data_IF_859930530540
#
_entry.id   IF_859930530540
#
_cell.length_a   1.000
_cell.length_b   1.000
_cell.length_c   1.000
_cell.angle_alpha   90.00
_cell.angle_beta   90.00
_cell.angle_gamma   90.00
#
_symmetry.space_group_name_H-M   'P 1'
#
loop_
_entity.id
_entity.type
_entity.pdbx_description
1 polymer ?
#
# COMPACT_ATOMS: atom_id res chain seq x y z
N UNK A 1 -14.07 30.65 16.83
CA UNK A 1 -13.37 31.55 15.60
C UNK A 1 -12.19 31.62 15.93
N UNK A 2 -11.27 31.62 14.91
CA UNK A 2 -9.59 31.90 14.35
C UNK A 2 -9.18 32.86 13.52
N UNK A 3 -8.68 33.29 13.43
CA UNK A 3 -8.31 34.59 12.81
C UNK A 3 -6.48 34.54 12.13
N UNK A 4 -6.79 34.43 10.83
CA UNK A 4 -4.96 33.97 10.90
C UNK A 4 -4.84 34.84 9.65
N UNK A 5 -3.91 36.00 9.80
CA UNK A 5 -3.38 36.90 8.82
C UNK A 5 -2.21 36.36 8.05
N UNK A 6 -1.85 36.88 6.84
CA UNK A 6 -0.84 37.02 5.84
C UNK A 6 -0.43 38.44 5.17
N UNK A 7 0.57 38.37 4.65
CA UNK A 7 1.03 39.71 4.08
C UNK A 7 -0.45 39.94 3.03
N UNK A 8 -0.46 39.32 2.15
CA UNK A 8 -1.94 39.17 1.09
C UNK A 8 -3.25 38.92 1.28
N UNK A 9 -3.54 38.22 2.79
CA UNK A 9 -4.62 37.56 3.22
C UNK A 9 -4.82 37.56 4.61
N UNK A 10 -6.49 37.80 4.53
CA UNK A 10 -6.90 37.78 6.16
C UNK A 10 -7.74 36.43 5.67
N UNK A 11 -7.62 35.39 6.76
CA UNK A 11 -8.36 33.76 7.03
C UNK A 11 -9.35 33.88 8.24
N UNK A 12 -10.40 34.07 8.15
CA UNK A 12 -11.72 33.70 9.18
C UNK A 12 -11.40 32.54 9.27
N UNK A 13 -12.04 31.71 10.39
CA UNK A 13 -12.05 30.18 10.23
C UNK A 13 -12.86 30.24 11.65
N UNK A 14 -14.18 29.90 10.93
CA UNK A 14 -15.33 29.33 11.91
C UNK A 14 -15.90 28.52 12.31
N UNK A 15 -16.28 27.56 12.96
CA UNK A 15 -17.05 26.32 13.31
C UNK A 15 -18.46 26.75 13.32
N UNK A 16 -18.59 27.72 13.68
CA UNK A 16 -20.48 28.71 13.93
C UNK A 16 -20.94 28.95 12.96
N UNK A 17 -21.92 27.88 12.41
CA UNK A 17 -22.48 28.85 10.98
C UNK A 17 -23.64 29.84 11.07
N UNK A 18 -23.73 29.87 11.75
CA UNK A 18 -24.84 31.58 12.39
C UNK A 18 -23.69 32.85 11.87
N UNK A 19 -22.25 32.59 12.23
CA UNK A 19 -21.15 33.10 12.43
C UNK A 19 -21.03 33.20 10.85
N UNK A 20 -20.58 32.41 10.46
CA UNK A 20 -20.35 32.01 8.60
C UNK A 20 -21.54 32.49 8.22
N UNK A 21 -22.72 32.63 8.38
CA UNK A 21 -23.28 32.86 7.29
C UNK A 21 -23.66 34.29 7.50
N UNK A 22 -23.82 34.81 8.34
CA UNK A 22 -24.04 36.18 8.74
C UNK A 22 -22.55 36.90 8.24
N UNK A 23 -21.18 36.41 8.32
CA UNK A 23 -20.66 36.87 7.47
C UNK A 23 -20.33 37.06 5.79
N UNK A 24 -20.84 35.97 5.87
CA UNK A 24 -21.03 35.75 4.24
C UNK A 24 -22.02 36.55 3.33
N UNK A 25 -23.17 36.68 3.98
CA UNK A 25 -24.41 37.23 3.54
C UNK A 25 -23.78 38.87 3.42
N UNK A 26 -22.97 39.42 4.57
CA UNK A 26 -22.65 41.11 4.59
C UNK A 26 -21.29 41.25 3.41
N UNK A 27 -20.31 39.78 3.29
CA UNK A 27 -19.38 39.80 2.04
C UNK A 27 -20.03 39.96 0.71
N UNK A 28 -21.25 39.01 0.50
CA UNK A 28 -21.81 38.86 -0.77
C UNK A 28 -22.64 40.47 -1.24
N UNK A 29 -23.51 40.71 -0.17
CA UNK A 29 -23.94 42.20 0.21
C UNK A 29 -23.11 42.96 -0.68
N UNK A 30 -21.80 43.58 -0.20
CA UNK A 30 -21.44 44.36 -0.01
C UNK A 30 -19.74 44.67 -0.70
N UNK A 31 -19.59 43.71 -1.94
CA UNK A 31 -18.33 43.54 -2.11
C UNK A 31 -19.11 42.62 -3.80
N UNK A 32 -18.19 42.74 -5.10
CA UNK A 32 -18.27 42.69 -6.10
C UNK A 32 -17.80 41.45 -6.20
N UNK A 33 -16.28 41.75 -6.12
CA UNK A 33 -15.11 40.35 -6.55
C UNK A 33 -15.41 39.30 -5.93
N UNK A 34 -16.44 38.96 -5.66
CA UNK A 34 -16.59 37.75 -4.75
C UNK A 34 -16.54 36.12 -5.63
N UNK A 35 -15.94 35.39 -5.15
CA UNK A 35 -15.95 33.58 -5.48
C UNK A 35 -16.36 33.18 -4.05
N UNK A 36 -17.45 32.15 -4.45
CA UNK A 36 -18.03 31.40 -3.05
C UNK A 36 -18.23 30.39 -3.17
N UNK A 37 -17.75 29.23 -2.59
CA UNK A 37 -18.40 27.59 -2.12
C UNK A 37 -19.12 27.41 -1.33
N UNK A 38 -19.37 26.24 -0.88
CA UNK A 38 -20.09 25.52 0.03
C UNK A 38 -20.39 26.40 1.63
N UNK A 39 -18.60 26.19 1.67
CA UNK A 39 -17.86 26.11 3.06
C UNK A 39 -16.78 27.00 3.19
N UNK A 40 -16.81 27.66 1.93
CA UNK A 40 -15.79 29.07 1.86
C UNK A 40 -16.17 30.15 0.92
N UNK A 41 -15.84 31.05 1.45
CA UNK A 41 -16.21 32.71 0.09
C UNK A 41 -14.52 33.52 0.24
N UNK A 42 -14.48 33.57 -0.56
CA UNK A 42 -13.44 34.35 -1.17
C UNK A 42 -13.63 36.40 -1.50
N UNK A 43 -13.28 36.96 -1.19
CA UNK A 43 -13.41 38.16 -1.43
C UNK A 43 -12.18 39.22 -2.00
N UNK A 44 -11.97 39.44 -3.34
CA UNK A 44 -10.82 40.35 -3.23
C UNK A 44 -10.59 41.68 -3.31
N UNK A 45 -9.59 42.33 -3.61
CA UNK A 45 -9.69 44.25 -2.90
C UNK A 45 -10.05 44.92 -4.45
N UNK A 46 -10.92 45.72 -4.17
CA UNK A 46 -11.49 46.69 -4.92
C UNK A 46 -11.41 47.69 -4.65
N UNK A 47 -10.75 48.65 -5.05
CA UNK A 47 -10.62 50.01 -4.79
C UNK A 47 -12.08 50.91 -3.99
N UNK A 48 -12.57 50.65 -5.07
CA UNK A 48 -14.44 51.31 -4.95
C UNK A 48 -14.54 51.09 -3.73
N UNK A 49 -14.89 49.78 -3.19
CA UNK A 49 -15.10 49.33 -1.86
C UNK A 49 -14.21 49.43 -0.68
N UNK A 50 -13.34 50.54 -0.52
CA UNK A 50 -12.44 50.12 0.97
C UNK A 50 -13.44 50.74 1.80
N UNK A 51 -14.33 52.11 1.84
CA UNK A 51 -15.13 52.24 3.01
C UNK A 51 -15.84 51.04 3.84
N UNK A 52 -16.74 50.12 2.83
CA UNK A 52 -17.09 49.33 3.49
C UNK A 52 -16.59 48.09 3.50
N UNK A 53 -15.06 47.89 3.11
CA UNK A 53 -14.03 46.88 3.83
C UNK A 53 -14.17 47.26 5.00
N UNK A 54 -13.41 49.15 5.28
CA UNK A 54 -13.27 49.23 6.61
C UNK A 54 -13.87 49.10 7.63
N UNK A 55 -15.48 48.83 7.52
CA UNK A 55 -16.51 48.95 8.58
C UNK A 55 -16.86 47.37 8.33
N UNK A 56 -16.78 46.16 7.54
CA UNK A 56 -16.14 44.67 7.74
C UNK A 56 -15.08 44.49 8.57
N UNK A 57 -13.84 45.17 8.56
CA UNK A 57 -12.91 44.67 9.67
C UNK A 57 -13.36 45.11 10.74
N UNK A 58 -14.03 46.20 10.67
CA UNK A 58 -14.17 46.73 12.53
C UNK A 58 -15.80 45.76 13.07
N UNK A 59 -16.61 45.07 12.25
CA UNK A 59 -17.32 44.54 12.33
C UNK A 59 -17.15 43.17 12.78
N UNK A 60 -15.77 42.63 12.49
CA UNK A 60 -15.16 41.57 12.10
C UNK A 60 -14.64 41.30 13.62
N UNK A 61 -13.68 42.62 13.96
CA UNK A 61 -13.05 42.83 15.31
C UNK A 61 -14.17 42.60 16.08
N UNK A 62 -15.20 43.19 16.53
CA UNK A 62 -16.01 43.74 17.50
C UNK A 62 -16.68 42.38 17.53
N UNK A 63 -16.93 40.90 16.51
CA UNK A 63 -17.49 39.88 17.04
C UNK A 63 -16.13 38.74 17.05
N UNK A 64 -14.98 39.21 16.91
CA UNK A 64 -13.77 38.33 17.43
C UNK A 64 -13.82 38.52 18.72
N UNK A 65 -13.84 40.26 19.16
CA UNK A 65 -13.36 40.39 20.94
C UNK A 65 -14.53 39.98 21.62
N UNK A 66 -15.75 39.54 21.23
CA UNK A 66 -17.09 39.14 22.03
C UNK A 66 -16.65 37.47 22.16
N UNK A 67 -15.85 36.94 21.42
CA UNK A 67 -15.60 35.24 21.74
C UNK A 67 -14.33 35.30 22.43
N UNK A 68 -13.17 36.22 22.38
CA UNK A 68 -12.03 35.82 22.55
C UNK A 68 -11.53 36.97 23.83
N UNK A 69 -12.46 37.60 24.16
CA UNK A 69 -11.74 39.29 24.72
C UNK A 69 -10.50 39.86 24.62
N UNK A 70 -10.32 39.52 23.26
CA UNK A 70 -8.87 40.20 22.55
C UNK A 70 -9.21 40.52 21.16
N UNK A 71 -8.37 41.90 20.98
CA UNK A 71 -8.50 42.18 19.40
C UNK A 71 -8.18 41.81 18.33
N UNK A 72 -7.92 41.92 16.99
CA UNK A 72 -7.26 41.47 16.26
C UNK A 72 -6.48 42.29 16.10
N UNK A 73 -4.86 42.12 15.96
CA UNK A 73 -3.54 42.33 16.00
C UNK A 73 -3.73 43.11 14.12
N UNK A 74 -3.28 44.36 14.40
CA UNK A 74 -2.85 45.01 12.66
C UNK A 74 -3.81 45.19 11.88
N UNK A 75 -5.02 45.10 12.32
CA UNK A 75 -6.32 45.07 11.46
C UNK A 75 -6.57 45.95 10.47
N UNK A 76 -5.96 47.65 10.79
CA UNK A 76 -6.11 48.22 10.36
C UNK A 76 -5.56 48.92 8.73
N UNK A 77 -4.53 47.93 8.93
CA UNK A 77 -4.18 48.13 6.97
C UNK A 77 -4.79 46.47 6.37
N UNK A 78 -5.36 45.91 7.07
CA UNK A 78 -5.91 44.47 6.23
C UNK A 78 -7.05 44.79 5.44
N UNK A 79 -7.25 46.07 4.90
CA UNK A 79 -8.44 46.22 4.33
C UNK A 79 -8.26 46.21 2.82
N UNK A 80 -6.68 46.03 2.31
CA UNK A 80 -6.47 46.03 0.89
C UNK A 80 -5.94 44.36 0.87
N UNK A 81 -6.38 43.38 1.81
CA UNK A 81 -5.73 42.50 1.87
C UNK A 81 -7.41 41.78 1.13
N UNK A 82 -6.88 40.31 0.78
CA UNK A 82 -8.08 39.23 0.23
C UNK A 82 -8.72 38.46 1.27
N UNK A 83 -9.93 38.65 1.71
CA UNK A 83 -11.09 38.31 2.77
C UNK A 83 -10.90 36.45 2.24
N UNK A 84 -10.48 35.81 3.14
CA UNK A 84 -11.03 34.25 2.72
C UNK A 84 -11.57 33.90 4.25
N UNK A 85 -13.19 33.29 4.21
CA UNK A 85 -13.93 33.14 5.15
C UNK A 85 -14.44 31.53 5.29
N UNK A 86 -13.96 30.96 5.87
CA UNK A 86 -13.88 29.61 5.90
C UNK A 86 -14.40 29.00 7.41
N UNK A 87 -15.63 27.93 6.94
CA UNK A 87 -16.14 27.24 7.65
C UNK A 87 -15.79 26.10 8.09
N UNK A 88 -15.49 25.96 8.92
CA UNK A 88 -14.69 24.51 9.42
C UNK A 88 -15.67 23.48 9.99
N UNK A 89 -16.29 22.53 9.75
CA UNK A 89 -17.31 21.55 10.18
C UNK A 89 -16.24 20.04 10.71
N UNK A 90 -15.89 20.55 11.90
CA UNK A 90 -15.39 19.97 13.21
C UNK A 90 -16.35 18.64 13.42
N UNK A 91 -17.61 18.96 13.55
CA UNK A 91 -18.72 17.51 13.54
C UNK A 91 -19.32 17.13 12.36
N UNK A 92 -18.94 16.88 11.15
CA UNK A 92 -19.36 15.73 10.10
C UNK A 92 -19.12 14.58 10.58
N UNK A 93 -20.07 13.50 10.67
CA UNK A 93 -19.75 12.34 10.97
C UNK A 93 -19.24 12.12 9.92
N UNK A 94 -17.45 11.42 9.68
CA UNK A 94 -16.66 10.81 9.04
C UNK A 94 -17.52 9.40 8.60
N UNK A 95 -17.37 9.35 6.83
CA UNK A 95 -17.93 8.36 6.53
C UNK A 95 -16.93 7.20 6.54
N UNK A 96 -17.76 5.93 7.31
CA UNK A 96 -17.24 4.99 8.30
C UNK A 96 -17.25 4.16 6.46
N UNK A 97 -15.84 3.34 6.50
CA UNK A 97 -15.61 2.25 5.59
C UNK A 97 -15.33 1.36 6.22
N UNK A 98 -16.18 0.10 6.30
CA UNK A 98 -15.80 -1.77 6.72
C UNK A 98 -15.03 -2.46 5.91
N UNK A 99 -14.02 -2.87 6.32
CA UNK A 99 -13.41 -3.68 5.25
C UNK A 99 -13.33 -4.67 5.88
N UNK A 100 -13.47 -5.86 5.28
CA UNK A 100 -13.21 -7.50 6.01
C UNK A 100 -12.10 -8.06 5.17
N UNK A 101 -10.99 -8.27 6.14
CA UNK A 101 -10.00 -9.08 5.98
C UNK A 101 -10.37 -10.73 6.27
N UNK A 102 -9.83 -11.23 4.95
CA UNK A 102 -9.56 -13.05 4.67
C UNK A 102 -7.82 -12.97 4.39
N UNK A 103 -7.31 -14.27 4.53
CA UNK A 103 -6.56 -14.60 4.10
C UNK A 103 -6.54 -16.35 3.10
N UNK A 104 -5.56 -15.82 2.04
CA UNK A 104 -5.73 -17.23 1.50
C UNK A 104 -4.15 -17.26 0.60
N UNK A 105 -3.47 -18.29 0.28
CA UNK A 105 -2.35 -19.06 -0.19
C UNK A 105 -1.07 -17.53 -0.19
N UNK A 106 -0.61 -17.34 0.18
CA UNK A 106 0.20 -16.29 0.34
C UNK A 106 -0.12 -14.58 -0.11
N UNK A 107 -1.90 -14.26 0.09
CA UNK A 107 -2.42 -13.11 -0.42
C UNK A 107 -3.33 -12.71 0.90
N UNK A 108 -3.30 -11.25 1.02
CA UNK A 108 -4.38 -10.83 2.10
C UNK A 108 -5.52 -9.65 1.20
N UNK A 109 -6.54 -10.90 1.51
CA UNK A 109 -7.57 -10.32 0.79
C UNK A 109 -8.35 -9.11 1.52
N UNK A 110 -8.51 -7.47 1.19
CA UNK A 110 -9.43 -6.77 1.42
C UNK A 110 -10.78 -6.85 0.93
N UNK A 111 -11.40 -7.02 1.49
CA UNK A 111 -13.17 -6.58 0.91
C UNK A 111 -13.94 -5.43 1.52
N UNK A 112 -14.07 -5.05 0.80
CA UNK A 112 -14.29 -3.22 0.55
C UNK A 112 -15.92 -3.02 0.58
N UNK A 113 -16.75 -2.77 1.55
CA UNK A 113 -18.16 -2.12 1.55
C UNK A 113 -18.59 -1.77 0.61
N UNK A 114 -17.85 -0.69 0.07
CA UNK A 114 -18.15 0.50 -1.40
C UNK A 114 -17.44 0.28 -2.58
N UNK A 115 -17.81 0.45 -3.31
CA UNK A 115 -16.20 1.26 -4.50
C UNK A 115 -15.94 2.27 -4.85
N UNK A 116 -15.45 2.86 -3.67
CA UNK A 116 -14.95 4.16 -3.41
C UNK A 116 -13.22 4.36 -4.03
N UNK A 117 -13.08 4.38 -5.45
CA UNK A 117 -12.35 4.88 -5.98
C UNK A 117 -11.25 5.84 -5.83
N UNK A 118 -11.33 6.18 -5.02
CA UNK A 118 -10.46 7.85 -3.93
C UNK A 118 -9.75 6.55 -2.90
N UNK A 119 -10.09 5.62 -2.54
CA UNK A 119 -9.98 5.41 -1.44
C UNK A 119 -9.17 3.95 -1.93
N UNK A 120 -9.30 3.43 -3.04
CA UNK A 120 -8.72 2.15 -3.69
C UNK A 120 -7.26 2.26 -4.14
N UNK A 121 -7.74 3.80 -4.92
CA UNK A 121 -5.88 4.96 -5.54
C UNK A 121 -5.26 5.24 -4.07
N UNK A 122 -5.66 5.25 -3.00
CA UNK A 122 -5.07 5.85 -2.26
C UNK A 122 -3.93 4.39 -1.45
N UNK A 123 -4.95 3.50 -1.13
CA UNK A 123 -4.48 1.90 -0.77
C UNK A 123 -3.02 1.21 -1.84
N UNK A 124 -3.58 1.56 -3.41
CA UNK A 124 -2.10 1.12 -4.06
C UNK A 124 -1.43 1.93 -4.15
N UNK A 125 -1.34 3.52 -3.41
CA UNK A 125 -0.41 3.87 -3.74
C UNK A 125 0.50 3.79 -2.43
N UNK A 126 -0.23 3.81 -0.95
CA UNK A 126 0.54 2.74 -0.09
C UNK A 126 1.52 2.12 -0.14
N UNK A 127 0.74 0.95 -1.07
CA UNK A 127 1.65 -0.09 -0.85
C UNK A 127 2.21 -0.05 -2.41
N UNK A 128 2.31 0.73 -3.26
CA UNK A 128 3.14 0.89 -4.63
C UNK A 128 4.27 0.18 -4.92
N UNK A 129 5.18 -0.79 -3.84
CA UNK A 129 6.07 -1.52 -3.96
C UNK A 129 5.82 -2.98 -4.11
N UNK A 130 4.22 -3.15 -3.66
CA UNK A 130 4.14 -4.63 -3.89
C UNK A 130 2.67 -4.62 -4.88
N UNK A 131 2.31 -6.10 -5.20
CA UNK A 131 1.83 -6.37 -6.12
C UNK A 131 0.11 -5.84 -5.64
N UNK A 132 -0.42 -5.33 -6.22
CA UNK A 132 -1.80 -5.15 -5.74
C UNK A 132 -2.81 -4.87 -6.75
N UNK A 133 -3.57 -5.75 -6.12
CA UNK A 133 -4.91 -6.21 -7.52
C UNK A 133 -6.40 -5.48 -6.87
N UNK A 134 -7.20 -4.87 -7.72
CA UNK A 134 -8.34 -4.70 -7.25
C UNK A 134 -9.60 -5.35 -8.51
N UNK A 135 -10.60 -6.25 -7.98
CA UNK A 135 -11.44 -6.50 -8.63
C UNK A 135 -13.12 -5.47 -8.19
N UNK A 136 -13.28 -4.91 -9.36
CA UNK A 136 -14.48 -3.96 -9.15
C UNK A 136 -15.82 -4.92 -9.50
N UNK A 137 -15.64 -6.04 -10.07
CA UNK A 137 -16.82 -6.98 -9.73
C UNK A 137 -17.51 -7.46 -8.16
N UNK A 138 -16.26 -7.76 -7.55
CA UNK A 138 -16.36 -8.59 -5.96
C UNK A 138 -15.84 -7.29 -5.08
N UNK A 139 -15.37 -5.90 -5.62
CA UNK A 139 -15.07 -4.75 -4.74
C UNK A 139 -13.97 -5.44 -4.00
N UNK A 140 -13.36 -6.64 -4.07
CA UNK A 140 -11.60 -7.28 -3.13
C UNK A 140 -10.67 -6.56 -3.72
N UNK A 141 -9.45 -6.11 -2.64
CA UNK A 141 -8.23 -5.54 -3.19
C UNK A 141 -7.57 -7.13 -2.89
N UNK A 142 -6.47 -7.33 -3.47
CA UNK A 142 -5.81 -8.24 -3.14
C UNK A 142 -4.22 -7.80 -3.11
N UNK A 143 -3.78 -7.95 -1.53
CA UNK A 143 -2.33 -7.56 -2.12
C UNK A 143 -1.63 -8.97 -2.07
N UNK A 144 -0.80 -9.22 -2.52
CA UNK A 144 0.35 -9.77 -2.63
C UNK A 144 1.23 -10.16 -1.39
N UNK A 145 1.71 -11.31 -0.24
CA UNK A 145 3.16 -10.97 -0.08
C UNK A 145 4.43 -11.38 -0.70
N UNK A 146 5.43 -10.12 -0.58
CA UNK A 146 6.47 -9.91 -0.98
C UNK A 146 7.18 -10.55 0.22
N UNK A 147 7.73 -9.85 1.02
CA UNK A 147 8.58 -9.85 2.36
C UNK A 147 7.47 -9.38 3.53
N UNK A 148 8.67 -9.93 4.62
CA UNK A 148 7.92 -9.19 6.54
C UNK A 148 7.41 -8.09 6.14
N UNK A 149 7.97 -7.14 5.49
CA UNK A 149 7.63 -5.32 5.07
C UNK A 149 6.14 -5.02 5.04
N UNK A 150 5.86 -6.42 3.84
CA UNK A 150 4.58 -6.50 3.71
C UNK A 150 3.44 -6.55 4.43
N UNK A 151 3.85 -7.38 5.94
CA UNK A 151 3.54 -7.54 7.15
C UNK A 151 2.95 -6.05 8.24
N UNK A 152 4.21 -5.38 8.17
CA UNK A 152 4.29 -4.30 8.97
C UNK A 152 3.75 -3.34 8.42
N UNK A 153 3.91 -3.05 6.90
CA UNK A 153 2.68 -2.03 6.57
C UNK A 153 1.23 -2.68 6.71
N UNK A 154 1.17 -3.37 6.35
CA UNK A 154 -0.73 -4.01 6.67
C UNK A 154 -0.97 -3.95 8.03
N UNK A 155 0.07 -4.13 9.18
CA UNK A 155 -0.26 -3.86 10.53
C UNK A 155 -0.68 -2.85 10.56
N UNK A 156 0.39 -1.57 10.64
CA UNK A 156 0.23 -0.16 10.79
C UNK A 156 -0.91 0.09 9.79
N UNK A 157 -1.11 -0.25 8.98
CA UNK A 157 -2.36 0.05 8.03
C UNK A 157 -3.88 -0.41 8.58
N UNK A 158 -3.32 -1.47 8.99
CA UNK A 158 -4.90 -1.85 9.73
C UNK A 158 -5.15 -0.96 11.12
N UNK A 159 -4.27 -0.87 11.58
CA UNK A 159 -4.24 -0.03 13.33
C UNK A 159 -4.83 1.40 13.27
N UNK A 160 -4.43 2.11 11.61
CA UNK A 160 -4.82 3.17 11.97
C UNK A 160 -6.31 3.58 11.06
N UNK A 161 -7.42 3.78 12.61
CA UNK A 161 -8.63 3.70 12.56
C UNK A 161 -9.28 5.10 11.39
N UNK A 162 -8.40 5.92 10.86
CA UNK A 162 -8.63 6.83 9.96
C UNK A 162 -7.36 7.31 8.85
N UNK A 163 -8.38 7.42 7.50
CA UNK A 163 -7.41 7.34 6.63
C UNK A 163 -8.04 8.17 5.50
N UNK A 164 -7.47 8.83 4.91
CA UNK A 164 -8.14 10.13 4.26
C UNK A 164 -8.98 10.73 4.83
N UNK A 165 -10.18 11.11 4.78
CA UNK A 165 -11.13 11.78 5.22
C UNK A 165 -12.54 10.71 5.15
N UNK A 166 -12.21 9.23 5.53
CA UNK A 166 -12.83 7.98 6.06
C UNK A 166 -12.33 7.42 7.38
N UNK A 167 -13.29 7.11 7.87
CA UNK A 167 -12.81 6.28 9.39
C UNK A 167 -13.10 4.91 8.99
N UNK A 168 -12.17 4.24 9.20
CA UNK A 168 -11.88 2.70 8.81
C UNK A 168 -12.01 2.19 9.73
N UNK A 169 -13.08 0.32 9.70
CA UNK A 169 -12.81 -0.60 10.49
C UNK A 169 -12.23 -1.83 9.89
N UNK A 170 -11.21 -2.41 10.20
CA UNK A 170 -10.98 -3.28 9.93
C UNK A 170 -11.74 -4.47 10.98
N UNK A 171 -12.71 -5.37 9.89
CA UNK A 171 -12.44 -6.80 10.90
C UNK A 171 -11.50 -8.25 10.32
N UNK A 172 -10.32 -8.09 11.31
CA UNK A 172 -9.47 -8.84 10.74
C UNK A 172 -9.55 -10.27 11.72
N UNK A 173 -9.82 -11.41 11.47
CA UNK A 173 -9.45 -12.07 12.91
C UNK A 173 -7.96 -12.63 13.26
N UNK A 174 -7.42 -12.23 13.97
CA UNK A 174 -6.01 -12.58 14.84
C UNK A 174 -5.62 -13.39 14.41
N UNK A 175 -6.32 -14.25 14.97
CA UNK A 175 -5.96 -16.18 14.86
C UNK A 175 -5.60 -16.68 13.51
N UNK A 176 -6.76 -16.58 13.10
CA UNK A 176 -6.15 -16.24 11.30
C UNK A 176 -5.02 -15.68 10.74
N UNK A 177 -4.94 -14.88 10.72
CA UNK A 177 -3.50 -14.00 10.74
C UNK A 177 -2.56 -14.76 11.37
N UNK A 178 -2.07 -14.87 12.66
CA UNK A 178 -1.53 -15.33 12.92
C UNK A 178 -0.91 -16.74 12.17
N UNK A 179 -1.62 -17.70 11.96
CA UNK A 179 -1.90 -18.89 11.31
C UNK A 179 -1.26 -18.50 10.05
N UNK A 180 -2.06 -17.75 9.42
CA UNK A 180 -1.37 -17.02 7.90
C UNK A 180 0.63 -17.23 8.05
N UNK A 181 1.07 -15.54 8.94
CA UNK A 181 2.41 -15.37 9.14
C UNK A 181 2.91 -16.94 9.38
N UNK A 182 2.82 -17.56 10.33
CA UNK A 182 3.48 -18.88 10.55
C UNK A 182 3.41 -19.89 9.39
N UNK A 183 2.65 -19.68 8.73
CA UNK A 183 2.54 -20.12 7.13
C UNK A 183 3.47 -20.07 6.16
N UNK A 184 3.35 -18.58 5.75
CA UNK A 184 4.49 -18.21 5.08
C UNK A 184 6.01 -18.12 5.68
N UNK A 185 6.13 -17.72 6.75
CA UNK A 185 7.30 -18.05 7.03
C UNK A 185 8.04 -19.48 7.46
N UNK A 186 7.11 -20.81 7.50
CA UNK A 186 7.60 -21.88 7.24
C UNK A 186 7.86 -22.25 5.68
N UNK A 187 6.65 -21.62 4.98
CA UNK A 187 7.55 -21.99 3.36
C UNK A 187 8.72 -21.11 3.46
N UNK A 188 8.87 -20.15 3.69
CA UNK A 188 10.17 -19.49 3.46
C UNK A 188 11.22 -19.92 4.16
N UNK A 189 11.40 -20.82 4.71
CA UNK A 189 12.30 -21.22 5.74
C UNK A 189 12.80 -23.01 4.74
N UNK A 190 11.16 -23.30 3.85
CA UNK A 190 11.22 -24.85 3.41
C UNK A 190 12.34 -24.07 2.10
N UNK A 191 11.66 -22.89 1.54
CA UNK A 191 12.61 -22.89 0.40
C UNK A 191 13.83 -22.25 0.53
N UNK A 192 14.38 -21.30 1.26
CA UNK A 192 15.74 -21.79 1.60
C UNK A 192 16.54 -22.70 2.21
N UNK A 193 15.98 -23.81 2.83
CA UNK A 193 16.60 -24.87 3.25
C UNK A 193 17.09 -25.73 2.01
N UNK A 194 16.01 -25.83 0.98
CA UNK A 194 15.98 -26.53 -0.29
C UNK A 194 16.95 -25.48 -1.20
N UNK A 195 17.29 -24.45 -1.09
CA UNK A 195 18.10 -23.59 -2.38
C UNK A 195 19.86 -24.03 -1.24
N UNK A 196 19.93 -23.87 0.27
CA UNK A 196 21.07 -24.28 0.53
C UNK A 196 21.35 -25.95 0.29
N UNK A 197 20.94 -26.09 0.31
CA UNK A 197 20.50 -27.75 -0.21
C UNK A 197 21.11 -28.26 -1.57
N UNK A 198 20.48 -27.68 -2.37
CA UNK A 198 20.55 -27.65 -4.08
C UNK A 198 22.03 -26.98 -4.43
N UNK A 199 22.40 -25.68 -3.51
CA UNK A 199 23.69 -25.53 -3.76
C UNK A 199 24.74 -26.48 -2.92
N UNK A 200 24.60 -26.82 -2.12
CA UNK A 200 25.76 -28.51 -1.89
C UNK A 200 25.08 -29.72 -3.06
N UNK A 201 24.68 -29.77 -3.28
CA UNK A 201 24.18 -30.85 -4.67
C UNK A 201 24.51 -30.21 -6.36
N UNK A 202 25.00 -28.99 -5.80
CA UNK A 202 25.70 -28.50 -7.10
C UNK A 202 25.90 -29.24 -8.53
N UNK A 203 27.50 -29.90 -7.60
CA UNK A 203 27.94 -30.99 -8.75
C UNK A 203 26.97 -32.34 -9.56
N UNK A 204 26.34 -32.88 -8.57
CA UNK A 204 25.30 -33.73 -8.87
C UNK A 204 23.90 -32.87 -10.09
N UNK A 205 23.91 -31.97 -9.70
CA UNK A 205 22.55 -31.43 -11.37
C UNK A 205 23.71 -30.81 -12.28
N UNK A 206 24.93 -30.37 -11.92
CA UNK A 206 25.80 -30.21 -13.24
C UNK A 206 26.25 -31.95 -14.09
N UNK A 207 26.28 -32.89 -13.12
CA UNK A 207 26.85 -34.94 -13.65
C UNK A 207 25.11 -34.70 -14.48
N UNK A 208 24.35 -34.24 -14.14
CA UNK A 208 22.93 -35.04 -15.10
C UNK A 208 22.64 -33.94 -15.50
N UNK A 209 23.67 -32.52 -16.23
CA UNK A 209 22.96 -31.60 -16.85
C UNK A 209 21.96 -31.07 -16.52
N UNK A 210 21.34 -30.96 -15.16
CA UNK A 210 20.32 -30.12 -14.84
C UNK A 210 20.50 -29.28 -13.85
N UNK A 211 19.67 -28.36 -13.99
CA UNK A 211 19.33 -27.18 -13.23
C UNK A 211 18.45 -27.58 -12.10
N UNK A 212 18.85 -26.68 -10.80
CA UNK A 212 18.08 -27.19 -9.45
C UNK A 212 15.85 -26.43 -9.62
N UNK A 213 16.28 -25.73 -11.03
CA UNK A 213 14.58 -25.57 -11.27
C UNK A 213 14.09 -26.71 -12.13
N UNK A 214 14.96 -27.62 -12.45
CA UNK A 214 13.87 -28.61 -12.83
C UNK A 214 13.52 -29.91 -12.38
N UNK A 215 11.93 -30.12 -12.72
CA UNK A 215 11.42 -30.97 -11.85
C UNK A 215 12.32 -32.44 -12.10
N UNK A 216 11.35 -33.13 -11.15
CA UNK A 216 11.83 -34.42 -10.91
C UNK A 216 11.68 -35.58 -11.88
N UNK A 217 10.48 -34.99 -12.63
CA UNK A 217 10.32 -35.82 -14.48
C UNK A 217 11.85 -35.54 -15.42
N UNK A 218 11.93 -34.11 -15.11
CA UNK A 218 12.58 -33.37 -16.26
C UNK A 218 14.30 -34.33 -15.57
N UNK A 219 14.15 -33.96 -14.39
CA UNK A 219 16.06 -34.52 -14.24
C UNK A 219 15.67 -36.21 -14.24
N UNK A 220 14.36 -37.13 -14.26
CA UNK A 220 14.86 -38.60 -14.80
C UNK A 220 14.95 -38.77 -15.94
N UNK A 221 14.06 -37.60 -16.85
CA UNK A 221 14.41 -38.03 -18.19
C UNK A 221 15.71 -37.92 -18.75
N UNK A 222 16.59 -37.12 -18.15
CA UNK A 222 17.95 -36.64 -18.51
C UNK A 222 18.93 -37.83 -17.82
N UNK A 223 18.59 -38.23 -16.84
CA UNK A 223 19.04 -39.33 -16.11
C UNK A 223 19.00 -40.43 -16.93
N UNK A 224 17.70 -40.95 -17.82
CA UNK A 224 17.42 -42.07 -19.05
C UNK A 224 18.52 -41.69 -19.86
N UNK A 225 18.71 -40.86 -20.59
CA UNK A 225 19.37 -40.34 -21.48
C UNK A 225 21.04 -40.62 -21.25
N UNK A 226 21.32 -40.30 -20.21
CA UNK A 226 22.43 -40.66 -20.32
C UNK A 226 22.99 -42.16 -19.75
N UNK A 227 22.36 -42.49 -19.00
CA UNK A 227 22.13 -44.27 -19.10
C UNK A 227 22.11 -44.91 -20.32
N UNK A 228 21.48 -44.02 -21.29
CA UNK A 228 21.39 -44.72 -22.71
C UNK A 228 22.92 -44.86 -23.42
N UNK A 229 23.54 -43.67 -23.04
CA UNK A 229 24.80 -42.81 -23.70
C UNK A 229 26.39 -44.10 -22.42
N UNK A 230 26.31 -44.60 -21.26
CA UNK A 230 26.76 -45.17 -20.80
C UNK A 230 27.11 -46.16 -20.25
N UNK A 231 25.54 -47.24 -20.19
CA UNK A 231 25.31 -48.35 -19.18
C UNK A 231 26.66 -49.38 -20.13
N UNK A 232 27.17 -50.31 -19.26
CA UNK A 232 28.14 -51.06 -19.79
C UNK A 232 28.54 -51.80 -20.82
N UNK A 233 26.61 -52.29 -20.82
CA UNK A 233 26.46 -53.29 -22.02
C UNK A 233 26.42 -52.54 -23.45
N UNK A 234 26.49 -51.66 -23.83
CA UNK A 234 26.65 -50.80 -24.83
C UNK A 234 28.24 -50.55 -25.52
N UNK A 235 28.71 -50.88 -24.31
CA UNK A 235 30.15 -50.94 -24.75
C UNK A 235 31.13 -52.18 -24.71
N UNK A 236 30.67 -53.23 -25.06
CA UNK A 236 31.20 -54.68 -24.38
C UNK A 236 32.16 -54.65 -25.69
N UNK A 237 31.66 -54.05 -26.87
CA UNK A 237 32.61 -54.28 -28.07
C UNK A 237 34.11 -53.36 -27.81
N UNK A 238 34.27 -52.64 -27.37
CA UNK A 238 35.09 -51.43 -26.58
C UNK A 238 37.12 -51.74 -26.10
N UNK A 239 37.61 -51.11 -26.61
CA UNK A 239 38.75 -50.73 -25.48
C UNK A 239 38.56 -50.89 -24.09
N UNK A 240 39.26 -51.22 -23.04
CA UNK A 240 39.43 -51.72 -21.86
C UNK A 240 39.13 -50.24 -21.32
N UNK A 241 39.79 -49.29 -21.71
CA UNK A 241 39.83 -47.64 -21.24
C UNK A 241 38.91 -47.14 -21.57
N UNK A 242 38.10 -47.48 -22.96
CA UNK A 242 36.76 -47.08 -22.88
C UNK A 242 35.60 -47.72 -22.20
N UNK A 243 35.91 -49.07 -21.19
CA UNK A 243 35.04 -49.43 -20.54
C UNK A 243 34.55 -48.86 -19.44
N UNK A 244 35.90 -48.80 -19.20
CA UNK A 244 36.42 -48.45 -17.94
C UNK A 244 36.16 -46.96 -17.21
N UNK A 245 36.02 -46.14 -18.58
CA UNK A 245 35.19 -44.83 -18.49
C UNK A 245 34.18 -44.79 -18.56
N UNK A 246 33.63 -45.35 -19.36
CA UNK A 246 31.40 -45.56 -19.56
C UNK A 246 30.69 -46.27 -17.77
N UNK A 247 31.70 -47.12 -17.27
CA UNK A 247 31.45 -47.44 -16.00
C UNK A 247 31.56 -46.30 -15.30
N UNK A 248 32.76 -46.05 -15.01
CA UNK A 248 33.23 -44.72 -13.97
C UNK A 248 31.39 -43.36 -14.31
N UNK A 249 31.70 -43.25 -15.06
CA UNK A 249 30.13 -42.37 -15.87
C UNK A 249 29.15 -42.48 -15.22
N UNK A 250 28.91 -44.31 -16.02
CA UNK A 250 27.26 -44.40 -15.12
C UNK A 250 27.51 -44.64 -13.63
N UNK A 251 28.24 -44.86 -12.72
CA UNK A 251 28.07 -45.17 -11.22
C UNK A 251 27.99 -43.60 -11.21
N UNK A 252 28.86 -42.41 -11.40
CA UNK A 252 28.26 -41.28 -11.38
C UNK A 252 27.20 -40.32 -11.17
N UNK A 253 26.08 -40.76 -12.46
CA UNK A 253 25.01 -40.30 -12.51
C UNK A 253 24.58 -40.89 -11.63
N UNK A 254 24.42 -42.46 -11.94
CA UNK A 254 23.38 -43.24 -10.70
C UNK A 254 23.74 -42.40 -9.33
N UNK A 255 24.49 -42.11 -9.07
CA UNK A 255 24.75 -41.63 -7.03
C UNK A 255 24.09 -39.89 -7.42
N UNK A 256 24.33 -39.72 -8.37
CA UNK A 256 24.02 -38.23 -8.79
C UNK A 256 22.30 -37.90 -8.52
N UNK A 257 21.53 -39.27 -9.15
CA UNK A 257 20.39 -39.23 -9.31
C UNK A 257 19.53 -39.80 -8.19
N UNK A 258 20.00 -40.83 -7.76
CA UNK A 258 19.68 -41.26 -5.98
C UNK A 258 19.64 -40.25 -5.05
N UNK A 259 20.57 -39.34 -4.86
CA UNK A 259 20.93 -38.22 -4.24
C UNK A 259 20.05 -37.28 -4.42
N UNK A 260 19.76 -36.66 -5.53
CA UNK A 260 18.82 -35.66 -5.92
C UNK A 260 17.36 -36.40 -6.00
N UNK A 261 17.39 -37.30 -6.33
CA UNK A 261 15.67 -37.64 -5.52
C UNK A 261 15.30 -37.98 -4.36
N UNK A 262 16.40 -38.06 -3.45
CA UNK A 262 16.06 -38.35 -2.00
C UNK A 262 15.83 -36.66 -1.66
N UNK A 263 16.73 -36.10 -2.18
CA UNK A 263 16.55 -34.78 -1.71
C UNK A 263 15.39 -34.29 -1.84
N UNK A 264 14.54 -34.38 -3.54
CA UNK A 264 13.19 -33.61 -3.66
C UNK A 264 12.16 -34.64 -2.96
N UNK A 265 12.30 -35.83 -2.45
CA UNK A 265 11.54 -36.69 -2.00
C UNK A 265 11.01 -35.96 -0.55
N UNK A 266 12.16 -35.34 0.05
CA UNK A 266 12.31 -34.84 1.45
C UNK A 266 11.91 -33.42 1.66
N UNK A 267 11.60 -32.72 0.22
CA UNK A 267 11.06 -31.46 0.10
C UNK A 267 9.60 -31.38 -0.51
N UNK A 268 8.96 -32.14 -0.82
CA UNK A 268 7.49 -32.20 -1.26
C UNK A 268 6.46 -33.11 0.30
#
# INVERSE_FOLDING_TARGET
>A
MQIVQTLETINVNTDDISVFQYFKDLITKNFTKVIGRKNKIFSFFEENEIPQRRYFLKVLDQKYRKSTNEGIENLQDAHFKTFRLIFEQNNMLKPMLFIKIDFVAGRILMKLSSNEKLFIAYIRNYFQDHNIEYNEMTNILILEYKNENTFELFEVFADESEHLKYCVNFEVDREEYKKFRQNIHNKENMKWKFNALAKLFSNYFNTLECTPQNDLSEIRQKYLILVKLYHPDFHQGKSAIEKAYAREQFEKIQIAYDNLKALYKNNT
#
